data_IF_740250508095
#
_entry.id   IF_740250508095
#
_cell.length_a   1.000
_cell.length_b   1.000
_cell.length_c   1.000
_cell.angle_alpha   90.00
_cell.angle_beta   90.00
_cell.angle_gamma   90.00
#
_symmetry.space_group_name_H-M   'P 1'
#
loop_
_entity.id
_entity.type
_entity.pdbx_description
1 polymer ?
#
# COMPACT_ATOMS: atom_id res chain seq x y z
N UNK A 1 4.68 12.45 3.67
CA UNK A 1 3.69 11.93 2.78
C UNK A 1 3.99 12.90 1.34
N UNK A 2 3.79 14.02 1.40
CA UNK A 2 4.09 14.32 0.10
C UNK A 2 5.16 13.87 -0.83
N UNK A 3 6.56 13.34 -0.36
CA UNK A 3 7.17 13.07 -1.01
C UNK A 3 7.25 11.51 -1.90
N UNK A 4 6.50 10.70 -0.84
CA UNK A 4 6.61 9.27 -1.19
C UNK A 4 5.36 9.58 -2.34
N UNK A 5 4.44 10.29 -2.17
CA UNK A 5 3.31 10.50 -3.40
C UNK A 5 3.36 10.88 -4.25
N UNK A 6 4.16 11.60 -4.41
CA UNK A 6 4.72 12.65 -6.07
C UNK A 6 5.79 11.95 -6.23
N UNK A 7 6.31 11.27 -5.72
CA UNK A 7 7.31 9.89 -6.30
C UNK A 7 6.29 8.70 -7.12
N UNK A 8 5.28 8.29 -6.08
CA UNK A 8 4.37 7.00 -6.99
C UNK A 8 3.51 7.12 -7.94
N UNK A 9 3.29 8.90 -7.74
CA UNK A 9 2.39 9.83 -9.25
C UNK A 9 3.62 9.80 -10.27
N UNK A 10 4.60 9.66 -10.35
CA UNK A 10 5.38 10.40 -11.08
C UNK A 10 5.69 9.30 -11.91
N UNK A 11 6.18 8.40 -11.24
CA UNK A 11 6.55 6.49 -11.91
C UNK A 11 5.26 5.77 -12.01
N UNK A 12 4.35 6.33 -11.76
CA UNK A 12 3.23 5.39 -12.25
C UNK A 12 3.13 3.92 -10.70
N UNK A 13 3.09 4.21 -9.86
CA UNK A 13 3.41 3.28 -8.82
C UNK A 13 2.15 2.99 -8.15
N UNK A 14 1.37 2.57 -7.95
CA UNK A 14 0.15 2.33 -6.92
C UNK A 14 0.43 2.53 -5.90
N UNK A 15 -0.68 3.01 -5.44
CA UNK A 15 -0.49 3.55 -3.96
C UNK A 15 -1.73 3.85 -2.94
N UNK A 16 -1.95 3.09 -1.93
CA UNK A 16 -2.77 2.71 -1.28
C UNK A 16 -2.81 3.47 0.28
N UNK A 17 -3.55 4.54 1.06
CA UNK A 17 -3.38 4.76 2.42
C UNK A 17 -4.02 3.73 3.56
N UNK A 18 -3.61 3.67 4.11
CA UNK A 18 -4.14 3.13 5.86
C UNK A 18 -4.11 4.39 6.87
N UNK A 19 -4.88 3.55 7.49
CA UNK A 19 -5.45 4.21 9.05
C UNK A 19 -4.15 5.43 9.66
N UNK A 20 -3.28 4.59 10.22
CA UNK A 20 -2.08 4.83 10.81
C UNK A 20 -0.71 3.43 10.98
N UNK A 21 0.37 3.77 11.52
CA UNK A 21 1.87 3.02 11.44
C UNK A 21 1.29 2.31 12.23
N UNK A 22 0.60 1.84 13.50
CA UNK A 22 0.75 0.81 13.86
C UNK A 22 -0.15 -0.37 13.30
N UNK A 23 -1.22 0.37 12.81
CA UNK A 23 -1.90 -0.93 11.44
C UNK A 23 -1.19 -1.13 10.85
N UNK A 24 0.04 -0.61 10.01
CA UNK A 24 0.57 -0.90 8.97
C UNK A 24 1.75 -2.12 9.57
N UNK A 25 1.82 -1.64 10.53
CA UNK A 25 3.34 -2.54 11.49
C UNK A 25 2.58 -3.96 11.80
N UNK A 26 1.67 -3.55 12.39
CA UNK A 26 1.41 -4.74 13.37
C UNK A 26 0.59 -6.00 11.81
N UNK A 27 0.23 -5.62 10.84
CA UNK A 27 0.09 -6.40 9.30
C UNK A 27 0.98 -7.05 8.65
N UNK A 28 2.59 -6.47 9.42
CA UNK A 28 3.78 -7.30 8.61
C UNK A 28 4.72 -7.63 9.99
N UNK A 29 3.76 -8.01 11.40
CA UNK A 29 4.85 -8.51 12.15
C UNK A 29 5.63 -7.41 12.88
N UNK A 30 5.82 -6.08 12.75
CA UNK A 30 6.31 -4.75 12.91
C UNK A 30 6.03 -3.94 14.41
N UNK A 31 6.35 -3.31 15.24
CA UNK A 31 5.69 -2.45 16.10
C UNK A 31 5.08 -1.12 15.52
N UNK A 32 5.51 -0.79 14.52
CA UNK A 32 5.03 0.28 13.63
C UNK A 32 5.57 0.40 12.07
N UNK A 33 5.08 0.65 11.15
CA UNK A 33 5.54 1.98 9.60
C UNK A 33 4.82 2.69 8.85
N UNK A 34 5.76 3.26 8.60
CA UNK A 34 5.01 4.25 7.83
C UNK A 34 4.39 4.12 6.36
N UNK A 35 5.47 3.41 6.00
CA UNK A 35 5.71 3.45 4.88
C UNK A 35 6.06 1.46 4.12
N UNK A 36 5.30 1.05 3.42
CA UNK A 36 5.76 -0.15 2.59
C UNK A 36 5.83 -0.19 0.74
N UNK A 37 6.65 -1.00 0.64
CA UNK A 37 6.64 -1.35 -0.51
C UNK A 37 6.78 -2.75 -0.54
N UNK A 38 5.48 -3.11 -1.93
CA UNK A 38 5.85 -4.63 -1.89
C UNK A 38 6.07 -4.79 -3.76
N UNK A 39 7.14 -5.30 -3.70
CA UNK A 39 8.32 -5.29 -4.83
C UNK A 39 8.19 -6.72 -5.67
N UNK A 40 7.18 -7.76 -5.19
CA UNK A 40 6.60 -9.27 -5.86
C UNK A 40 5.65 -8.50 -6.55
N UNK A 41 5.63 -8.78 -8.01
CA UNK A 41 4.75 -8.33 -9.04
C UNK A 41 2.99 -8.63 -9.01
N UNK A 42 3.25 -10.81 -9.00
CA UNK A 42 2.02 -11.26 -8.27
C UNK A 42 0.79 -10.86 -7.16
N UNK A 43 1.74 -10.49 -5.92
CA UNK A 43 1.26 -9.96 -4.98
C UNK A 43 0.98 -9.00 -5.12
N UNK A 44 1.43 -7.88 -5.39
CA UNK A 44 1.39 -6.47 -5.80
C UNK A 44 -0.16 -6.57 -6.42
N UNK A 45 -0.62 -7.21 -7.96
CA UNK A 45 -1.43 -7.34 -8.50
C UNK A 45 -2.76 -8.01 -7.25
N UNK A 46 -2.61 -9.39 -7.12
CA UNK A 46 -3.29 -9.43 -6.02
C UNK A 46 -4.12 -8.33 -4.71
N UNK A 47 -3.00 -8.29 -3.77
CA UNK A 47 -3.48 -6.71 -3.29
C UNK A 47 -4.52 -6.15 -3.49
N UNK A 48 -4.04 -5.28 -5.02
CA UNK A 48 -4.92 -4.37 -5.58
C UNK A 48 -5.90 -5.20 -5.95
N UNK A 49 -6.43 -6.14 -6.83
CA UNK A 49 -7.89 -6.62 -6.79
C UNK A 49 -8.25 -6.87 -5.32
N UNK A 50 -8.10 -7.23 -4.17
CA UNK A 50 -8.39 -7.49 -3.09
C UNK A 50 -9.02 -6.13 -2.57
N UNK A 51 -8.45 -5.21 -2.88
CA UNK A 51 -8.51 -3.61 -2.43
C UNK A 51 -9.62 -2.69 -2.90
N UNK A 52 -9.67 -3.63 -4.62
CA UNK A 52 -10.73 -3.07 -5.32
C UNK A 52 -12.25 -3.40 -4.78
N UNK A 53 -12.85 -1.81 -4.37
CA UNK A 53 -14.26 -1.85 -3.80
C UNK A 53 -15.10 -2.32 -4.96
N UNK A 54 -14.46 -1.71 -6.27
CA UNK A 54 -15.93 -1.78 -7.60
C UNK A 54 -15.98 -3.34 -7.48
N UNK A 55 -15.03 -4.40 -7.20
CA UNK A 55 -15.55 -6.01 -6.88
C UNK A 55 -16.50 -6.27 -6.04
N UNK A 56 -16.90 -5.53 -4.95
CA UNK A 56 -17.73 -6.26 -4.01
C UNK A 56 -19.21 -6.13 -3.95
N UNK A 57 -19.61 -5.18 -5.10
CA UNK A 57 -21.00 -4.88 -5.06
C UNK A 57 -21.72 -3.58 -4.35
#
# INVERSE_FOLDING_TARGET
>A
EKKVTDKCAFYGVPLCKVPDRYVLGGAIGKDARVVVAVTDEGFARQLQTMLDRSLWG
#
